data_IF_119270367187
#
_entry.id   IF_119270367187
#
_cell.length_a   1.000
_cell.length_b   1.000
_cell.length_c   1.000
_cell.angle_alpha   90.00
_cell.angle_beta   90.00
_cell.angle_gamma   90.00
#
_symmetry.space_group_name_H-M   'P 1'
#
loop_
_entity.id
_entity.type
_entity.pdbx_description
1 polymer ?
#
# COMPACT_ATOMS: atom_id res chain seq x y z
N UNK A 1 10.47 -16.88 13.33
CA UNK A 1 11.00 -16.38 14.59
C UNK A 1 12.09 -15.73 14.50
N UNK A 2 13.00 -16.14 13.30
CA UNK A 2 14.31 -14.78 12.52
C UNK A 2 13.91 -13.63 12.32
N UNK A 3 12.71 -14.04 11.26
CA UNK A 3 12.54 -12.62 10.70
C UNK A 3 11.82 -11.16 11.76
N UNK A 4 11.21 -11.83 13.05
CA UNK A 4 10.37 -11.31 13.86
C UNK A 4 11.61 -10.57 14.54
N UNK A 5 13.12 -11.41 14.80
CA UNK A 5 14.09 -10.95 15.48
C UNK A 5 14.80 -10.08 14.91
N UNK A 6 15.42 -10.19 13.56
CA UNK A 6 15.68 -9.41 12.71
C UNK A 6 15.21 -8.27 12.25
N UNK A 7 13.79 -7.72 12.26
CA UNK A 7 13.11 -6.85 12.65
C UNK A 7 13.02 -6.09 14.03
N UNK A 8 13.40 -6.71 15.22
CA UNK A 8 13.64 -6.41 16.17
C UNK A 8 14.66 -5.50 16.62
N UNK A 9 15.82 -5.87 16.34
CA UNK A 9 17.28 -5.64 16.12
C UNK A 9 17.37 -4.38 15.33
N UNK A 10 16.78 -4.40 13.81
CA UNK A 10 16.91 -3.45 13.58
C UNK A 10 16.27 -2.62 13.48
N UNK A 11 15.09 -2.12 14.61
CA UNK A 11 14.31 -0.93 15.00
C UNK A 11 14.82 -0.44 16.48
N UNK A 12 16.04 -1.40 17.09
CA UNK A 12 16.50 -1.09 18.24
C UNK A 12 18.40 -0.39 17.76
N UNK A 13 18.89 -0.47 16.41
CA UNK A 13 20.03 0.14 15.87
C UNK A 13 19.37 1.63 15.38
N UNK A 14 17.96 1.79 14.90
CA UNK A 14 17.62 2.19 14.59
C UNK A 14 17.39 4.03 15.38
N UNK A 15 16.90 3.58 16.80
CA UNK A 15 16.69 4.10 18.04
C UNK A 15 18.18 4.28 18.45
N UNK A 16 19.05 3.95 18.71
CA UNK A 16 20.12 4.19 18.88
C UNK A 16 20.71 5.64 17.84
N UNK A 17 20.77 5.06 16.47
CA UNK A 17 20.61 6.55 15.71
C UNK A 17 19.95 7.40 16.00
N UNK A 18 18.77 7.65 16.64
CA UNK A 18 18.48 8.90 16.77
C UNK A 18 18.93 10.10 17.78
N UNK A 19 19.82 9.09 18.78
CA UNK A 19 19.97 9.82 20.09
C UNK A 19 21.13 10.38 19.72
N UNK A 20 21.97 9.95 18.17
CA UNK A 20 23.30 10.27 17.73
C UNK A 20 23.40 11.57 16.90
N UNK A 21 22.59 11.85 16.04
CA UNK A 21 22.84 12.36 14.85
C UNK A 21 21.32 12.57 14.10
N UNK A 22 20.46 13.48 14.84
CA UNK A 22 18.74 13.72 14.36
C UNK A 22 18.68 14.41 13.31
N UNK A 23 19.63 14.79 12.29
CA UNK A 23 18.82 15.09 11.18
C UNK A 23 19.06 13.94 9.93
N UNK A 24 20.10 12.81 10.42
CA UNK A 24 20.41 11.62 9.63
C UNK A 24 19.54 10.78 10.17
N UNK A 25 19.08 10.80 11.33
CA UNK A 25 18.37 9.56 11.45
C UNK A 25 17.15 9.35 10.77
N UNK A 26 16.16 10.94 10.45
CA UNK A 26 15.11 11.14 9.53
C UNK A 26 15.61 10.31 8.40
N UNK A 27 16.23 10.77 7.62
CA UNK A 27 16.99 10.30 6.15
C UNK A 27 16.82 8.57 6.23
N UNK A 28 17.73 8.01 7.02
CA UNK A 28 17.99 7.09 8.01
C UNK A 28 16.74 5.55 8.00
N UNK A 29 15.60 6.79 8.74
CA UNK A 29 14.28 6.16 9.34
C UNK A 29 13.42 5.74 8.05
N UNK A 30 13.41 6.83 7.46
CA UNK A 30 12.26 6.43 5.88
C UNK A 30 13.25 5.24 5.17
N UNK A 31 14.62 5.47 4.92
CA UNK A 31 15.29 4.32 3.94
C UNK A 31 14.97 2.73 4.79
N UNK A 32 15.38 3.04 6.11
CA UNK A 32 15.04 2.07 6.72
C UNK A 32 13.58 1.42 6.89
N UNK A 33 12.77 2.04 6.87
CA UNK A 33 11.12 1.72 7.03
C UNK A 33 11.14 0.89 5.42
N UNK A 34 11.09 1.23 4.67
CA UNK A 34 10.82 1.07 3.49
C UNK A 34 11.62 -0.47 3.21
N UNK A 35 12.83 -0.33 3.46
CA UNK A 35 13.81 -1.76 3.85
C UNK A 35 12.78 -2.93 4.42
N UNK A 36 12.80 -2.65 5.45
CA UNK A 36 11.60 -3.64 6.49
C UNK A 36 10.62 -3.60 5.88
N UNK A 37 9.80 -2.71 5.29
CA UNK A 37 8.22 -2.88 5.02
C UNK A 37 8.74 -3.56 3.90
N UNK A 38 9.39 -3.33 2.72
CA UNK A 38 9.73 -4.17 1.72
C UNK A 38 10.22 -6.04 1.96
N UNK A 39 11.22 -6.12 2.47
CA UNK A 39 11.44 -7.15 3.49
C UNK A 39 9.62 -8.53 4.16
N UNK A 40 8.88 -7.08 4.93
CA UNK A 40 7.50 -7.57 5.26
C UNK A 40 6.57 -7.77 4.42
N UNK A 41 6.73 -7.32 3.02
CA UNK A 41 5.62 -7.37 2.44
C UNK A 41 6.21 -8.57 1.42
N UNK A 42 7.15 -8.87 1.07
CA UNK A 42 7.42 -9.61 0.26
C UNK A 42 7.12 -11.26 0.77
N UNK A 43 7.53 -11.69 2.33
CA UNK A 43 7.57 -12.43 3.07
C UNK A 43 6.38 -12.63 3.54
N UNK A 44 5.36 -12.06 4.06
CA UNK A 44 4.54 -11.92 5.15
C UNK A 44 3.19 -11.29 3.85
N UNK A 45 3.12 -10.15 3.75
CA UNK A 45 1.78 -9.34 2.90
C UNK A 45 1.72 -10.24 1.73
N UNK A 46 2.30 -10.04 0.85
CA UNK A 46 2.06 -10.80 -0.42
C UNK A 46 1.48 -12.23 -0.75
N UNK A 47 2.48 -13.06 -0.04
CA UNK A 47 1.51 -14.54 -0.02
C UNK A 47 0.02 -14.58 0.75
N UNK A 48 0.06 -13.88 1.58
CA UNK A 48 -1.53 -13.54 2.30
C UNK A 48 -2.35 -12.68 1.73
N UNK A 49 -1.67 -11.88 0.95
CA UNK A 49 -2.70 -11.22 0.11
C UNK A 49 -2.76 -12.09 -1.48
N UNK A 50 -2.51 -13.40 -1.97
CA UNK A 50 -2.35 -14.13 -2.74
C UNK A 50 -3.32 -14.74 -2.20
N UNK A 51 -3.44 -15.54 -1.18
CA UNK A 51 -4.09 -16.40 -0.27
C UNK A 51 -5.47 -15.81 -0.44
N UNK A 52 -5.67 -14.46 0.09
CA UNK A 52 -6.98 -13.87 0.35
C UNK A 52 -7.39 -13.50 -1.22
N UNK A 53 -6.51 -13.52 -2.51
CA UNK A 53 -7.28 -13.58 -3.82
C UNK A 53 -8.22 -14.83 -4.14
N UNK A 54 -7.62 -15.72 -4.01
CA UNK A 54 -7.73 -17.30 -4.00
C UNK A 54 -9.38 -17.80 -3.03
N UNK A 55 -9.35 -17.38 -1.45
CA UNK A 55 -10.39 -17.51 -1.15
C UNK A 55 -11.81 -16.68 -1.65
N UNK A 56 -11.04 -15.49 -1.98
CA UNK A 56 -12.19 -14.27 -2.82
C UNK A 56 -12.42 -14.13 -4.02
N UNK A 57 -11.97 -15.79 -5.17
CA UNK A 57 -12.01 -15.68 -6.58
C UNK A 57 -13.23 -15.94 -6.96
N UNK A 58 -14.26 -16.43 -5.99
CA UNK A 58 -15.71 -16.55 -6.37
C UNK A 58 -16.64 -15.13 -6.20
N UNK A 59 -16.03 -14.12 -5.84
CA UNK A 59 -16.63 -12.56 -5.56
C UNK A 59 -15.92 -11.48 -6.67
N UNK A 60 -17.37 -11.45 -7.64
CA UNK A 60 -16.78 -10.57 -8.50
C UNK A 60 -16.24 -9.30 -8.01
N UNK A 61 -14.78 -8.64 -8.90
CA UNK A 61 -14.03 -7.50 -8.61
C UNK A 61 -13.40 -7.57 -7.02
N UNK A 62 -13.33 -8.80 -6.54
CA UNK A 62 -12.34 -9.14 -5.28
C UNK A 62 -11.24 -8.60 -5.55
N UNK A 63 -10.52 -9.08 -6.76
CA UNK A 63 -9.27 -8.49 -7.08
C UNK A 63 -9.07 -6.81 -6.65
N UNK A 64 -10.15 -6.24 -7.62
CA UNK A 64 -10.14 -5.00 -7.42
C UNK A 64 -10.53 -3.85 -6.04
N UNK A 65 -11.32 -5.00 -5.14
CA UNK A 65 -11.50 -4.49 -3.78
C UNK A 65 -9.79 -4.68 -3.03
N UNK A 66 -9.28 -5.92 -3.37
CA UNK A 66 -8.32 -6.31 -2.52
C UNK A 66 -6.97 -5.54 -3.04
N UNK A 67 -6.67 -5.09 -4.03
CA UNK A 67 -5.50 -3.89 -4.54
C UNK A 67 -6.04 -2.85 -4.36
N UNK A 68 -7.31 -2.19 -4.55
CA UNK A 68 -7.56 -1.35 -3.90
C UNK A 68 -7.19 -0.67 -2.07
N UNK A 69 -7.80 -1.63 -1.89
CA UNK A 69 -7.40 -1.78 -0.07
C UNK A 69 -6.48 -1.98 -0.27
N UNK A 70 -5.44 -2.70 -0.72
CA UNK A 70 -3.78 -2.79 -0.32
C UNK A 70 -3.16 -1.31 -0.69
N UNK A 71 -3.19 -0.69 -1.65
CA UNK A 71 -2.59 0.62 -1.97
C UNK A 71 -3.17 1.31 -1.09
N UNK A 72 -4.44 1.42 -0.83
CA UNK A 72 -4.60 2.70 0.30
C UNK A 72 -4.05 2.67 1.42
N UNK A 73 -4.00 1.62 2.55
CA UNK A 73 -2.83 1.25 3.81
C UNK A 73 -1.41 1.85 3.29
N UNK A 74 -1.10 0.96 2.06
CA UNK A 74 0.08 0.88 1.55
C UNK A 74 0.32 2.70 1.74
N UNK A 75 -0.18 3.22 0.77
CA UNK A 75 -0.32 5.15 0.83
C UNK A 75 -0.23 6.23 1.86
N UNK A 76 -1.38 5.41 2.63
CA UNK A 76 -1.44 6.10 4.24
C UNK A 76 -0.67 5.95 5.02
N UNK A 77 0.57 4.54 4.95
CA UNK A 77 1.47 4.29 5.54
C UNK A 77 2.87 5.22 5.43
N UNK A 78 3.13 4.95 4.49
CA UNK A 78 4.03 6.26 3.36
C UNK A 78 3.56 7.74 3.95
N UNK A 79 2.60 7.88 3.78
CA UNK A 79 2.25 9.37 3.89
C UNK A 79 2.55 9.68 5.91
N UNK A 80 1.87 9.19 6.08
CA UNK A 80 2.39 9.03 7.46
C UNK A 80 3.98 9.42 8.22
N UNK A 81 4.99 7.97 7.54
CA UNK A 81 6.08 8.21 8.00
C UNK A 81 6.91 9.39 7.15
N UNK A 82 6.23 10.24 6.02
CA UNK A 82 7.14 11.23 5.59
C UNK A 82 6.50 12.86 6.22
N UNK A 83 5.10 12.37 6.50
CA UNK A 83 4.69 13.98 7.75
C UNK A 83 5.77 13.38 9.06
N UNK A 84 5.57 12.42 9.30
CA UNK A 84 6.53 12.45 11.05
C UNK A 84 7.88 12.70 10.83
N UNK A 85 8.58 12.60 9.63
CA UNK A 85 9.73 12.86 9.56
C UNK A 85 10.43 14.47 8.62
N UNK A 86 9.43 15.17 8.93
CA UNK A 86 9.35 16.73 8.60
C UNK A 86 8.56 16.92 6.93
N UNK A 87 8.26 15.76 6.12
CA UNK A 87 7.72 15.72 4.90
C UNK A 87 6.30 16.16 4.55
N UNK A 88 6.00 16.82 5.21
CA UNK A 88 4.26 17.49 5.45
C UNK A 88 3.74 17.31 4.34
N UNK A 89 4.13 18.29 3.37
CA UNK A 89 4.01 18.56 2.14
C UNK A 89 4.04 17.09 0.90
N UNK A 90 5.16 16.65 0.74
CA UNK A 90 5.34 15.33 -0.35
C UNK A 90 4.45 13.88 0.54
N UNK A 91 3.81 13.85 1.83
CA UNK A 91 2.77 13.60 2.00
C UNK A 91 1.87 13.25 2.05
N UNK A 92 1.17 14.56 1.93
CA UNK A 92 -0.29 14.50 1.88
C UNK A 92 -0.21 14.00 0.09
N UNK A 93 0.82 14.95 -1.01
CA UNK A 93 0.64 14.69 -2.56
C UNK A 93 0.44 13.06 -2.52
N UNK A 94 1.46 12.35 -1.59
CA UNK A 94 1.33 10.60 -2.41
C UNK A 94 0.23 9.91 -1.22
N UNK A 95 -0.42 10.42 -0.36
CA UNK A 95 -1.58 10.08 0.08
C UNK A 95 -3.01 10.30 -1.25
N UNK A 96 -3.16 11.43 -1.88
CA UNK A 96 -3.98 12.18 -2.79
C UNK A 96 -3.84 11.40 -4.28
N UNK A 97 -2.14 11.52 -4.35
CA UNK A 97 -1.98 10.57 -5.85
C UNK A 97 -2.43 9.18 -5.50
N UNK A 98 -2.85 8.55 -4.39
CA UNK A 98 -2.49 7.12 -3.96
C UNK A 98 -4.42 7.39 -4.34
N UNK A 99 -4.90 7.88 -3.73
CA UNK A 99 -6.43 8.39 -4.47
C UNK A 99 -7.03 8.34 -5.28
N UNK A 100 -6.28 9.49 -6.27
CA UNK A 100 -6.46 9.67 -7.69
C UNK A 100 -6.26 8.14 -8.61
N UNK A 101 -5.10 7.13 -8.38
CA UNK A 101 -4.88 6.12 -9.02
C UNK A 101 -6.12 5.18 -8.16
N UNK A 102 -6.68 5.17 -7.15
CA UNK A 102 -7.70 4.39 -6.76
C UNK A 102 -8.89 4.70 -7.37
N UNK A 103 -8.94 5.98 -7.51
CA UNK A 103 -10.44 6.42 -8.90
C UNK A 103 -10.49 5.78 -9.84
N UNK A 104 -9.22 6.26 -10.38
CA UNK A 104 -8.85 6.03 -12.01
C UNK A 104 -9.00 4.42 -12.24
N UNK A 105 -8.65 3.74 -11.31
CA UNK A 105 -8.49 2.34 -11.57
C UNK A 105 -10.11 1.84 -11.58
N UNK A 106 -11.28 2.50 -10.47
CA UNK A 106 -12.37 1.92 -10.61
C UNK A 106 -13.28 2.86 -11.68
N UNK A 107 -12.73 3.74 -12.34
CA UNK A 107 -13.29 4.26 -13.53
C UNK A 107 -13.21 3.52 -14.07
N UNK A 108 -11.89 2.62 -14.57
CA UNK A 108 -11.98 1.55 -15.79
C UNK A 108 -12.91 0.55 -15.47
N UNK A 109 -13.17 0.12 -14.17
CA UNK A 109 -13.62 -1.01 -14.07
C UNK A 109 -15.61 -0.56 -14.15
N UNK A 110 -15.88 0.66 -13.44
CA UNK A 110 -17.10 1.04 -13.95
C UNK A 110 -17.20 1.12 -15.59
N UNK A 111 -16.54 1.36 -16.40
CA UNK A 111 -16.88 1.62 -17.82
C UNK A 111 -16.94 0.66 -18.16
N UNK A 112 -16.14 -0.50 -17.99
CA UNK A 112 -16.37 -1.86 -18.28
C UNK A 112 -18.05 -2.15 -18.43
N UNK A 113 -17.92 -2.18 -16.95
CA UNK A 113 -20.02 -2.70 -16.75
C UNK A 113 -20.63 -1.94 -17.82
N UNK A 114 -21.08 -0.90 -17.47
CA UNK A 114 -21.59 0.35 -18.57
C UNK A 114 -21.54 -0.36 -19.85
N UNK A 115 -20.59 -0.91 -20.49
CA UNK A 115 -20.35 -0.89 -21.58
C UNK A 115 -21.30 -2.94 -22.06
N UNK A 116 -20.79 -3.83 -21.00
CA UNK A 116 -21.83 -5.10 -20.72
C UNK A 116 -23.10 -4.70 -20.65
N UNK A 117 -23.45 -3.87 -19.72
CA UNK A 117 -25.34 -3.21 -19.86
C UNK A 117 -25.81 -2.77 -20.89
N UNK A 118 -25.18 -1.80 -21.63
CA UNK A 118 -25.51 -1.22 -23.22
C UNK A 118 -25.47 -2.60 -24.29
N UNK A 119 -24.66 -3.43 -24.16
CA UNK A 119 -24.58 -4.60 -24.79
C UNK A 119 -25.65 -5.44 -24.56
N UNK A 120 -25.97 -5.41 -23.25
CA UNK A 120 -27.16 -6.39 -23.08
C UNK A 120 -28.57 -5.50 -23.63
N UNK A 121 -28.64 -4.44 -23.44
CA UNK A 121 -29.79 -3.54 -23.85
C UNK A 121 -29.89 -3.67 -25.18
N UNK A 122 -29.24 -3.65 -26.31
CA UNK A 122 -29.17 -3.70 -27.68
C UNK A 122 -29.47 -5.11 -28.04
N UNK A 123 -29.15 -6.15 -26.91
CA UNK A 123 -29.62 -7.87 -27.70
C UNK A 123 -30.93 -7.86 -26.87
N UNK A 124 -32.11 -6.93 -26.39
CA UNK A 124 -33.40 -7.04 -25.93
C UNK A 124 -33.83 -6.38 -26.67
N UNK A 125 -33.78 -5.19 -27.62
CA UNK A 125 -34.17 -4.61 -28.22
C UNK A 125 -34.28 -4.69 -29.84
#
# INVERSE_FOLDING_TARGET
MEIVIIAVVMLLLLLLIKEVIKPLHALISVMFSFLLFSMLFSTLLLPFIKQLLETLAFLPYAKAIVVSASLFYIGQWVSFLLVEQGYKVLGHIVYDGVKIVILLYWFKEFLAVLQEVSAILQRLN
#
